data_IF_149427371813
#
_entry.id   IF_149427371813
#
_cell.length_a   1.000
_cell.length_b   1.000
_cell.length_c   1.000
_cell.angle_alpha   90.00
_cell.angle_beta   90.00
_cell.angle_gamma   90.00
#
_symmetry.space_group_name_H-M   'P 1'
#
loop_
_entity.id
_entity.type
_entity.pdbx_description
1 polymer ?
#
# COMPACT_ATOMS: atom_id res chain seq x y z
N UNK A 1 -23.80 -73.75 3.14
CA UNK A 1 -24.48 -73.49 4.57
C UNK A 1 -23.54 -71.55 4.65
N UNK A 2 -24.16 -70.72 5.61
CA UNK A 2 -23.97 -69.18 6.28
C UNK A 2 -23.53 -68.34 5.55
N UNK A 3 -23.78 -67.38 5.48
CA UNK A 3 -24.79 -66.16 6.10
C UNK A 3 -24.90 -65.11 5.44
N UNK A 4 -26.05 -64.43 5.46
CA UNK A 4 -26.54 -62.93 5.38
C UNK A 4 -25.45 -62.08 4.95
N UNK A 5 -26.50 -61.71 3.56
CA UNK A 5 -26.02 -60.19 3.16
C UNK A 5 -26.51 -59.47 4.07
N UNK A 6 -25.91 -58.19 4.84
CA UNK A 6 -26.35 -56.79 5.64
C UNK A 6 -26.23 -55.96 4.90
N UNK A 7 -26.51 -55.07 4.62
CA UNK A 7 -26.21 -53.53 4.36
C UNK A 7 -27.24 -52.59 5.19
N UNK A 8 -26.70 -51.39 6.14
CA UNK A 8 -27.13 -50.60 6.60
C UNK A 8 -26.14 -50.14 7.15
N UNK A 9 -25.76 -48.94 6.36
CA UNK A 9 -26.25 -47.70 7.19
C UNK A 9 -25.10 -46.78 8.40
N UNK A 10 -24.61 -45.68 8.63
CA UNK A 10 -24.60 -44.94 10.03
C UNK A 10 -22.94 -44.22 10.02
N UNK A 11 -22.74 -43.41 9.32
CA UNK A 11 -22.27 -42.21 9.61
C UNK A 11 -21.37 -42.02 11.04
N UNK A 12 -19.90 -42.18 10.81
CA UNK A 12 -18.42 -42.14 11.27
C UNK A 12 -18.68 -40.30 12.20
N UNK A 13 -19.37 -39.93 13.15
CA UNK A 13 -18.95 -38.91 13.23
C UNK A 13 -17.97 -38.58 14.34
N UNK A 14 -16.73 -37.96 13.18
CA UNK A 14 -15.66 -38.18 14.04
C UNK A 14 -16.05 -36.09 14.62
N UNK A 15 -16.17 -36.05 15.95
CA UNK A 15 -16.30 -35.32 16.57
C UNK A 15 -14.79 -34.08 16.34
N UNK A 16 -14.23 -33.36 15.25
CA UNK A 16 -13.06 -33.03 15.38
C UNK A 16 -13.75 -31.37 15.98
N UNK A 17 -13.17 -31.10 17.07
CA UNK A 17 -13.28 -30.08 17.68
C UNK A 17 -12.45 -28.94 16.65
N UNK A 18 -13.27 -28.08 16.57
CA UNK A 18 -13.02 -27.29 15.51
C UNK A 18 -11.90 -25.99 16.32
N UNK A 19 -11.03 -26.40 16.25
CA UNK A 19 -9.86 -25.15 17.36
C UNK A 19 -10.04 -23.89 16.63
N UNK A 20 -10.53 -23.16 17.12
CA UNK A 20 -11.13 -21.60 16.54
C UNK A 20 -9.31 -21.19 16.48
N UNK A 21 -8.83 -20.86 15.49
CA UNK A 21 -7.62 -20.90 14.79
C UNK A 21 -7.88 -19.40 14.51
N UNK A 22 -7.91 -18.15 16.09
CA UNK A 22 -7.57 -16.58 15.97
C UNK A 22 -6.22 -16.54 15.36
N UNK A 23 -5.86 -16.75 13.63
CA UNK A 23 -4.94 -16.21 13.42
C UNK A 23 -5.00 -14.44 13.53
N UNK A 24 -4.24 -13.67 14.65
CA UNK A 24 -3.99 -12.42 14.37
C UNK A 24 -3.19 -12.23 13.41
N UNK A 25 -3.21 -12.59 11.90
CA UNK A 25 -2.70 -11.87 11.30
C UNK A 25 -2.87 -10.31 11.58
N UNK A 26 -1.47 -9.57 12.31
CA UNK A 26 -1.20 -8.54 12.39
C UNK A 26 -1.03 -7.93 11.14
N UNK A 27 -1.75 -7.20 10.12
CA UNK A 27 -2.30 -7.29 8.83
C UNK A 27 -1.65 -5.62 9.16
N UNK A 28 -0.61 -5.35 8.85
CA UNK A 28 0.48 -4.18 8.60
C UNK A 28 -0.16 -3.39 7.98
N UNK A 29 -1.30 -2.69 8.20
CA UNK A 29 -2.42 -1.94 7.41
C UNK A 29 -1.27 -0.62 7.61
N UNK A 30 -1.34 -0.16 6.19
CA UNK A 30 -1.07 1.26 5.95
C UNK A 30 -2.40 2.42 5.84
N UNK A 31 -1.96 3.31 6.86
CA UNK A 31 -3.03 4.20 7.37
C UNK A 31 -2.70 5.72 6.28
N UNK A 32 -3.65 5.89 5.77
CA UNK A 32 -3.61 7.34 5.16
C UNK A 32 -2.99 8.16 6.23
N UNK A 33 -2.32 9.20 5.50
CA UNK A 33 -1.35 10.23 6.15
C UNK A 33 -1.84 11.45 5.50
N UNK A 34 -2.48 11.88 4.13
CA UNK A 34 -2.62 12.39 3.64
C UNK A 34 -1.89 13.09 2.33
N UNK A 35 -1.61 14.61 2.88
CA UNK A 35 -0.38 15.32 1.10
C UNK A 35 -0.92 14.92 -0.05
N UNK A 36 -2.14 15.04 -0.64
CA UNK A 36 -2.49 15.30 -2.13
C UNK A 36 -2.06 15.74 -2.58
N UNK A 37 -1.71 15.25 -4.02
CA UNK A 37 -1.43 16.20 -5.15
C UNK A 37 -2.32 15.46 -6.58
N UNK A 38 -2.88 15.82 -7.30
CA UNK A 38 -3.69 15.35 -8.45
C UNK A 38 -2.62 15.88 -9.72
N UNK A 39 -3.24 15.06 -10.73
CA UNK A 39 -2.92 15.36 -12.24
C UNK A 39 -3.04 13.80 -12.65
N UNK A 40 -2.31 14.08 -14.35
CA UNK A 40 -2.61 12.86 -15.14
C UNK A 40 -0.98 12.36 -14.95
N UNK A 41 -1.26 11.63 -14.39
CA UNK A 41 0.65 10.19 -13.76
C UNK A 41 0.30 9.32 -14.82
N UNK A 42 -0.44 8.89 -15.37
CA UNK A 42 -0.43 7.45 -16.50
C UNK A 42 -0.50 7.74 -17.96
N UNK A 43 -0.88 9.30 -18.52
CA UNK A 43 -1.09 9.84 -19.64
C UNK A 43 -2.19 10.00 -20.17
N UNK A 44 -3.47 9.10 -20.05
CA UNK A 44 -4.88 8.68 -20.16
C UNK A 44 -5.63 10.18 -19.97
N UNK A 45 -5.28 10.86 -19.50
CA UNK A 45 -5.97 12.26 -19.71
C UNK A 45 -7.21 12.30 -18.47
N UNK A 46 -6.88 11.80 -17.40
CA UNK A 46 -7.98 11.76 -16.47
C UNK A 46 -7.21 11.95 -15.15
N UNK A 47 -7.76 12.48 -13.82
CA UNK A 47 -6.99 13.19 -13.16
C UNK A 47 -6.87 12.19 -11.90
N UNK A 48 -5.62 11.66 -11.98
CA UNK A 48 -5.36 10.93 -10.86
C UNK A 48 -5.04 11.40 -9.42
N UNK A 49 -4.42 10.83 -8.60
CA UNK A 49 -4.30 11.04 -7.37
C UNK A 49 -3.34 10.67 -6.75
N UNK A 50 -2.03 11.42 -6.02
CA UNK A 50 -0.96 10.55 -5.58
C UNK A 50 -1.07 11.13 -4.28
N UNK A 51 -0.70 10.57 -2.90
CA UNK A 51 -1.06 10.47 -1.36
C UNK A 51 -0.11 9.65 -0.91
N UNK A 52 0.27 10.40 0.52
CA UNK A 52 1.07 9.75 1.38
C UNK A 52 0.46 8.35 1.89
N UNK A 53 0.78 7.00 2.30
CA UNK A 53 0.56 6.25 3.89
C UNK A 53 1.09 6.46 4.49
N UNK A 54 1.23 6.03 5.77
CA UNK A 54 2.32 5.60 7.07
C UNK A 54 1.58 4.40 7.30
N UNK A 55 3.02 3.84 8.02
CA UNK A 55 2.69 2.51 8.43
C UNK A 55 3.84 3.08 9.85
N UNK A 56 3.63 2.13 11.28
CA UNK A 56 3.86 1.97 12.48
C UNK A 56 4.52 1.15 13.10
N UNK A 57 5.50 0.78 13.38
CA UNK A 57 5.97 -0.43 13.39
C UNK A 57 7.47 -0.32 14.92
N UNK A 58 7.22 -0.64 16.20
CA UNK A 58 9.01 -0.62 16.81
C UNK A 58 8.85 0.42 17.24
N UNK A 59 7.59 1.65 17.56
CA UNK A 59 8.29 2.95 17.54
C UNK A 59 8.38 4.20 16.81
N UNK A 60 8.86 3.19 15.30
CA UNK A 60 8.91 4.30 14.37
C UNK A 60 7.98 4.35 13.47
N UNK A 61 7.82 5.19 12.53
CA UNK A 61 6.48 5.77 11.51
C UNK A 61 7.47 6.05 10.23
N UNK A 62 7.13 4.97 9.11
CA UNK A 62 7.12 4.47 7.86
C UNK A 62 6.32 5.47 7.11
N UNK A 63 6.74 5.78 5.67
CA UNK A 63 6.14 7.18 5.42
C UNK A 63 6.35 6.34 3.73
N UNK A 64 5.07 6.38 2.97
CA UNK A 64 4.89 5.44 1.87
C UNK A 64 4.29 6.53 0.74
N UNK A 65 4.61 6.88 -1.00
CA UNK A 65 3.89 7.17 -1.80
C UNK A 65 2.62 6.47 -2.09
N UNK A 66 1.67 6.57 -2.54
CA UNK A 66 0.81 5.79 -3.22
C UNK A 66 0.16 6.43 -4.37
N UNK A 67 -0.56 6.32 -5.80
CA UNK A 67 -1.06 6.66 -6.75
C UNK A 67 -2.19 5.94 -6.96
N UNK A 68 -3.53 6.54 -7.19
CA UNK A 68 -4.84 6.10 -7.44
C UNK A 68 -5.22 6.74 -8.59
N UNK A 69 -4.96 5.56 -9.68
CA UNK A 69 -4.56 6.23 -11.26
C UNK A 69 -6.25 5.99 -11.18
N UNK A 70 -6.90 7.03 -11.75
CA UNK A 70 -8.46 7.29 -12.27
C UNK A 70 -8.67 6.33 -13.64
N UNK A 71 -10.14 5.60 -13.40
CA UNK A 71 -10.48 4.56 -14.32
C UNK A 71 -11.99 5.22 -14.75
N UNK A 72 -12.49 4.98 -15.72
CA UNK A 72 -13.70 4.81 -15.90
C UNK A 72 -15.02 4.31 -14.62
N UNK A 73 -14.53 3.33 -14.08
CA UNK A 73 -15.43 2.89 -13.29
C UNK A 73 -14.56 3.14 -11.81
N UNK A 74 -13.71 3.17 -11.27
CA UNK A 74 -13.13 3.91 -10.43
C UNK A 74 -11.93 4.11 -10.34
N UNK A 75 -10.58 3.58 -9.09
CA UNK A 75 -9.66 3.23 -9.33
C UNK A 75 -8.66 2.46 -9.42
N UNK A 76 -7.41 2.71 -9.98
CA UNK A 76 -6.33 1.03 -9.25
C UNK A 76 -5.62 2.32 -8.71
N UNK A 77 -5.24 1.22 -7.28
CA UNK A 77 -3.85 2.00 -6.65
C UNK A 77 -2.83 1.29 -7.03
N UNK A 78 -1.37 2.52 -7.28
CA UNK A 78 -0.27 1.27 -7.30
C UNK A 78 0.73 0.69 -6.06
N UNK A 79 1.49 0.16 -6.29
CA UNK A 79 2.30 -0.53 -4.77
C UNK A 79 2.58 0.60 -3.96
N UNK A 80 2.58 0.94 -2.58
CA UNK A 80 3.37 2.16 -1.86
C UNK A 80 4.94 2.08 -2.07
N UNK A 81 5.41 3.04 -2.51
CA UNK A 81 6.71 3.20 -2.85
C UNK A 81 7.34 3.76 -1.47
N UNK A 82 8.36 3.62 -0.97
CA UNK A 82 9.02 4.09 0.58
C UNK A 82 9.56 5.25 0.49
N UNK A 83 9.32 6.43 1.21
CA UNK A 83 9.93 7.98 0.88
C UNK A 83 10.41 8.02 1.97
N UNK A 84 10.48 7.60 3.48
CA UNK A 84 11.82 7.63 4.30
C UNK A 84 10.96 6.83 5.83
N UNK A 85 11.77 6.74 6.88
CA UNK A 85 11.25 6.20 8.24
C UNK A 85 11.61 7.63 8.92
N UNK A 86 10.65 8.35 9.92
CA UNK A 86 11.16 9.27 11.33
C UNK A 86 11.35 10.17 10.41
N UNK A 87 10.54 10.99 9.03
CA UNK A 87 10.72 11.75 8.64
C UNK A 87 9.55 12.45 8.94
N UNK A 88 9.54 13.77 8.27
CA UNK A 88 8.40 15.35 8.27
C UNK A 88 8.35 15.03 6.44
N UNK A 89 7.55 14.36 6.25
CA UNK A 89 6.80 15.05 5.24
C UNK A 89 5.93 16.72 4.86
N UNK A 90 6.87 17.26 3.65
CA UNK A 90 6.07 18.56 3.55
C UNK A 90 5.05 18.84 2.83
N UNK A 91 5.32 18.13 1.37
CA UNK A 91 4.58 18.39 0.11
C UNK A 91 4.74 17.48 -0.89
N UNK A 92 3.41 16.98 -1.18
CA UNK A 92 3.51 16.27 -2.91
C UNK A 92 3.27 17.34 -3.90
N UNK A 93 4.14 17.60 -5.16
CA UNK A 93 3.49 18.30 -5.93
C UNK A 93 4.12 17.46 -7.73
N UNK A 94 2.76 17.51 -8.27
CA UNK A 94 2.99 16.98 -9.83
C UNK A 94 2.80 18.39 -10.61
N UNK A 95 4.36 18.46 -11.62
CA UNK A 95 4.36 19.51 -11.97
C UNK A 95 3.52 19.86 -13.30
N UNK A 96 3.28 20.77 -13.77
CA UNK A 96 2.12 20.82 -14.83
C UNK A 96 2.77 20.19 -15.64
N UNK A 97 1.89 19.17 -16.69
CA UNK A 97 2.25 18.90 -17.91
C UNK A 97 3.58 17.66 -17.96
N UNK A 98 3.67 17.05 -16.89
CA UNK A 98 4.38 15.92 -16.96
C UNK A 98 3.42 14.46 -15.99
N UNK A 99 4.50 13.77 -16.17
CA UNK A 99 3.62 12.02 -15.46
C UNK A 99 4.65 11.71 -14.03
N UNK A 100 5.14 13.13 -13.88
CA UNK A 100 6.27 13.02 -12.33
C UNK A 100 5.46 13.86 -11.50
N UNK A 101 6.28 12.49 -9.82
CA UNK A 101 5.70 13.55 -8.60
C UNK A 101 7.06 13.83 -7.50
N UNK A 102 6.73 15.00 -7.64
CA UNK A 102 7.84 15.41 -6.32
C UNK A 102 7.02 14.90 -4.97
N UNK A 103 7.91 14.38 -3.97
CA UNK A 103 7.42 13.88 -2.59
C UNK A 103 8.80 14.66 -1.39
N UNK A 104 8.11 16.30 -1.05
CA UNK A 104 9.64 16.69 -0.42
C UNK A 104 9.07 16.53 1.22
N UNK A 105 10.02 16.12 1.52
CA UNK A 105 10.40 15.63 3.15
C UNK A 105 11.14 16.56 3.85
N UNK A 106 11.60 16.35 4.95
CA UNK A 106 12.31 16.86 5.95
C UNK A 106 13.00 15.48 6.68
N UNK A 107 14.16 15.62 6.57
CA UNK A 107 14.93 13.90 7.73
C UNK A 107 15.39 14.79 8.72
N UNK A 108 14.60 14.05 9.50
CA UNK A 108 14.84 14.26 11.71
C UNK A 108 16.38 13.71 11.89
N UNK A 109 17.06 14.40 11.41
CA UNK A 109 18.48 14.45 12.38
C UNK A 109 18.51 15.06 13.74
N UNK A 110 19.03 14.06 14.33
CA UNK A 110 19.09 14.91 15.97
C UNK A 110 19.57 15.85 16.54
N UNK A 111 19.00 16.44 16.73
CA UNK A 111 20.05 17.99 16.90
C UNK A 111 20.37 19.12 16.12
N UNK A 112 20.25 18.77 14.38
CA UNK A 112 20.27 19.90 13.51
C UNK A 112 19.00 19.99 12.96
N UNK A 113 19.12 21.08 12.34
CA UNK A 113 18.19 21.89 10.89
C UNK A 113 17.99 20.37 10.25
N UNK A 114 16.49 20.68 9.80
CA UNK A 114 16.26 19.44 8.80
C UNK A 114 16.69 20.05 7.32
N UNK A 115 17.45 19.41 6.41
CA UNK A 115 17.80 19.50 5.22
C UNK A 115 16.27 19.20 4.31
N UNK A 116 15.89 20.01 3.81
CA UNK A 116 14.95 19.35 2.71
C UNK A 116 15.46 18.17 1.49
N UNK A 117 14.64 17.35 1.67
CA UNK A 117 14.53 16.01 0.52
C UNK A 117 13.71 15.94 -0.64
N UNK A 118 14.04 15.88 -1.53
CA UNK A 118 12.74 15.73 -2.41
C UNK A 118 13.03 13.75 -3.44
N UNK A 119 11.69 12.98 -3.28
CA UNK A 119 11.99 12.02 -4.43
C UNK A 119 10.80 12.41 -5.55
N UNK A 120 11.87 12.25 -6.69
CA UNK A 120 11.01 12.22 -7.89
C UNK A 120 10.16 10.33 -8.17
N UNK A 121 9.41 10.64 -8.30
CA UNK A 121 9.00 9.17 -8.70
C UNK A 121 8.08 9.57 -9.99
N UNK A 122 7.61 8.11 -10.67
CA UNK A 122 6.59 8.12 -12.15
C UNK A 122 6.14 6.92 -12.02
N UNK A 123 4.60 6.91 -12.21
CA UNK A 123 4.23 5.72 -12.58
C UNK A 123 4.45 4.76 -13.99
N UNK A 124 4.80 3.85 -14.39
CA UNK A 124 5.15 3.16 -15.10
C UNK A 124 4.29 2.76 -16.22
N UNK A 125 4.34 2.31 -17.14
CA UNK A 125 3.49 1.69 -18.08
C UNK A 125 2.77 0.45 -18.00
N UNK A 126 2.99 -0.41 -16.46
CA UNK A 126 2.22 -1.58 -15.94
C UNK A 126 1.74 -0.76 -14.68
N UNK A 127 1.68 0.22 -14.16
CA UNK A 127 0.78 1.04 -13.16
C UNK A 127 1.30 0.62 -12.01
N UNK A 128 2.99 0.39 -12.39
CA UNK A 128 3.75 0.45 -10.98
C UNK A 128 4.50 1.46 -10.46
N UNK A 129 4.38 2.31 -9.27
CA UNK A 129 5.11 3.56 -8.62
C UNK A 129 6.31 3.45 -8.74
N UNK A 130 7.85 3.53 -9.42
CA UNK A 130 9.05 3.81 -8.88
C UNK A 130 9.72 5.39 -9.02
N UNK A 131 10.79 5.25 -8.44
CA UNK A 131 11.80 6.24 -8.21
C UNK A 131 12.82 6.51 -9.56
N UNK A 132 13.32 8.03 -9.68
CA UNK A 132 13.03 7.80 -11.18
C UNK A 132 14.78 8.63 -10.68
N UNK A 133 15.12 8.15 -9.47
CA UNK A 133 17.16 8.06 -9.27
C UNK A 133 17.29 6.56 -9.54
N UNK A 134 18.26 6.33 -10.38
CA UNK A 134 19.08 4.73 -10.13
C UNK A 134 20.60 5.52 -9.63
#
# INVERSE_FOLDING_TARGET
>A
MNKKVLVSVGIVIIAIVIFKISSTTNKSEFKYFGNEAKGDLNGDGLEDKAYLVMKQSGGSTSYYAQVDLKTATGYKTTNPFFIGTDIAPQSTYIPKNSQEIQVAYAERKSGAPSVGAVKLLKVNSSGILEGLMK
#
